data_IF_577750164934
#
_entry.id   IF_577750164934
#
_cell.length_a   1.000
_cell.length_b   1.000
_cell.length_c   1.000
_cell.angle_alpha   90.00
_cell.angle_beta   90.00
_cell.angle_gamma   90.00
#
_symmetry.space_group_name_H-M   'P 1'
#
loop_
_entity.id
_entity.type
_entity.pdbx_description
1 polymer ?
#
# COMPACT_ATOMS: atom_id res chain seq x y z
N UNK A 1 18.84 4.73 20.27
CA UNK A 1 17.32 4.71 20.46
C UNK A 1 16.87 3.16 19.72
N UNK A 2 16.43 2.10 20.20
CA UNK A 2 16.10 1.20 19.32
C UNK A 2 15.72 1.59 17.86
N UNK A 3 16.16 1.27 17.08
CA UNK A 3 15.39 0.91 15.37
C UNK A 3 14.52 -0.51 15.86
N UNK A 4 13.73 -0.19 16.35
CA UNK A 4 13.10 -1.72 16.30
C UNK A 4 12.47 -2.04 14.97
N UNK A 5 13.76 -2.63 14.40
CA UNK A 5 14.05 -2.87 12.90
C UNK A 5 13.26 -4.78 12.67
N UNK A 6 12.43 -4.78 13.41
CA UNK A 6 11.79 -6.32 13.45
C UNK A 6 10.09 -6.44 13.09
N UNK A 7 9.29 -4.93 12.70
CA UNK A 7 8.01 -4.50 12.40
C UNK A 7 7.88 -5.17 10.73
N UNK A 8 7.28 -6.22 10.54
CA UNK A 8 6.54 -6.59 9.39
C UNK A 8 5.18 -6.64 8.84
N UNK A 9 4.99 -6.16 7.84
CA UNK A 9 3.72 -5.43 7.02
C UNK A 9 3.68 -6.36 6.42
N UNK A 10 2.31 -6.47 5.83
CA UNK A 10 2.42 -7.74 4.50
C UNK A 10 1.16 -7.05 3.31
N UNK A 11 1.48 -6.30 2.28
CA UNK A 11 0.55 -5.96 1.32
C UNK A 11 -0.25 -7.51 0.69
N UNK A 12 -1.53 -7.37 0.29
CA UNK A 12 -1.82 -8.81 -0.60
C UNK A 12 -2.86 -7.82 -1.33
N UNK A 13 -2.91 -7.86 -2.71
CA UNK A 13 -3.50 -7.65 -4.18
C UNK A 13 -4.29 -8.30 -3.76
N UNK A 14 -5.90 -8.44 -3.58
CA UNK A 14 -7.33 -9.13 -3.77
C UNK A 14 -7.71 -8.22 -4.76
N UNK A 15 -7.44 -7.43 -5.28
CA UNK A 15 -8.24 -6.42 -6.00
C UNK A 15 -8.25 -7.23 -7.78
N UNK A 16 -8.68 -7.04 -8.65
CA UNK A 16 -9.20 -7.34 -9.77
C UNK A 16 -7.96 -6.57 -10.45
N UNK A 17 -7.39 -5.98 -9.98
CA UNK A 17 -6.16 -4.80 -10.96
C UNK A 17 -4.81 -5.65 -10.58
N UNK A 18 -4.06 -5.45 -11.19
CA UNK A 18 -2.68 -5.08 -11.15
C UNK A 18 -1.71 -3.58 -11.16
N UNK A 19 -0.62 -3.92 -9.67
CA UNK A 19 -0.47 -2.90 -8.82
C UNK A 19 0.87 -2.56 -9.66
N UNK A 20 1.05 -1.48 -10.08
CA UNK A 20 2.27 -1.48 -10.66
C UNK A 20 3.49 -0.63 -9.66
N UNK A 21 2.54 0.53 -8.78
CA UNK A 21 3.55 1.24 -7.69
C UNK A 21 3.19 1.12 -6.47
N UNK A 22 3.21 1.35 -5.54
CA UNK A 22 2.91 0.93 -3.91
C UNK A 22 4.02 2.14 -3.33
N UNK A 23 3.21 2.87 -2.75
CA UNK A 23 3.41 4.35 -1.82
C UNK A 23 3.29 4.08 -0.48
N UNK A 24 3.78 4.81 0.42
CA UNK A 24 2.76 4.69 1.69
C UNK A 24 3.76 6.00 2.48
N UNK A 25 2.95 6.73 2.97
CA UNK A 25 3.35 7.60 4.43
C UNK A 25 2.55 7.89 5.73
N UNK A 26 3.01 8.25 7.12
CA UNK A 26 2.44 8.87 7.79
C UNK A 26 0.92 9.77 7.74
N UNK A 27 -0.05 9.13 8.04
CA UNK A 27 -1.18 9.57 7.92
C UNK A 27 -0.96 11.84 7.90
N UNK A 28 -1.59 12.31 6.36
CA UNK A 28 -1.50 13.48 6.16
C UNK A 28 -0.01 14.44 6.20
N UNK A 29 0.97 13.69 5.63
CA UNK A 29 1.94 13.95 5.09
C UNK A 29 1.94 13.70 3.66
N UNK A 30 2.70 14.70 2.85
CA UNK A 30 2.90 14.10 1.41
C UNK A 30 3.92 14.23 0.82
N UNK A 31 5.06 13.81 1.86
CA UNK A 31 6.14 12.78 1.41
C UNK A 31 5.90 11.53 1.42
N UNK A 32 5.70 11.35 0.25
CA UNK A 32 4.82 9.70 -0.21
C UNK A 32 6.60 8.76 -0.17
N UNK A 33 7.59 9.18 -0.40
CA UNK A 33 8.96 8.34 -0.49
C UNK A 33 9.08 8.08 -1.52
N UNK A 34 9.85 6.54 -1.74
CA UNK A 34 10.18 5.75 -3.18
C UNK A 34 8.95 4.90 -3.25
N UNK A 35 8.44 4.28 -4.62
CA UNK A 35 7.87 3.44 -4.54
C UNK A 35 8.85 2.05 -3.99
N UNK A 36 7.70 1.18 -3.59
CA UNK A 36 8.15 -0.03 -2.80
C UNK A 36 8.28 -1.40 -3.72
N UNK A 37 7.56 -1.08 -5.05
CA UNK A 37 7.62 -1.79 -6.12
C UNK A 37 8.72 -2.18 -7.29
N UNK A 38 9.10 -0.71 -7.18
CA UNK A 38 10.35 -0.31 -8.40
C UNK A 38 10.27 -0.88 -9.69
N UNK A 39 10.55 -2.31 -9.82
CA UNK A 39 10.15 -2.56 -11.37
C UNK A 39 9.63 -3.99 -11.40
N UNK A 40 8.39 -4.58 -9.82
CA UNK A 40 7.82 -5.45 -10.00
C UNK A 40 6.57 -4.93 -9.75
N UNK A 41 5.41 -5.73 -10.62
CA UNK A 41 3.98 -5.78 -10.42
C UNK A 41 3.27 -6.68 -9.54
N UNK A 42 2.64 -5.86 -8.30
CA UNK A 42 1.55 -6.86 -7.67
C UNK A 42 0.51 -7.00 -8.49
N UNK A 43 0.86 -7.93 -9.12
CA UNK A 43 -0.65 -9.18 -9.62
C UNK A 43 -1.73 -9.35 -8.19
N UNK A 44 -3.20 -10.14 -9.11
CA UNK A 44 -4.18 -10.03 -8.24
C UNK A 44 -3.23 -11.79 -7.42
N UNK A 45 -3.34 -11.78 -5.98
CA UNK A 45 -3.08 -12.89 -5.16
C UNK A 45 -1.57 -12.37 -4.75
N UNK A 46 -0.84 -11.78 -5.15
CA UNK A 46 0.35 -11.69 -4.84
C UNK A 46 0.34 -10.84 -3.96
N UNK A 47 1.97 -10.86 -3.01
CA UNK A 47 1.85 -9.95 -1.98
C UNK A 47 3.50 -9.32 -1.94
N UNK A 48 3.31 -8.37 -1.26
CA UNK A 48 4.78 -7.45 -1.10
C UNK A 48 4.96 -7.88 0.86
N UNK A 49 5.92 -7.63 0.98
CA UNK A 49 6.26 -7.34 2.49
C UNK A 49 7.55 -6.75 2.88
N UNK A 50 6.81 -5.68 4.06
CA UNK A 50 7.83 -4.61 4.33
C UNK A 50 8.22 -5.04 5.55
N UNK A 51 9.51 -4.11 6.05
CA UNK A 51 10.34 -4.74 6.90
C UNK A 51 10.69 -3.47 7.60
N UNK A 52 10.44 -2.88 8.75
CA UNK A 52 10.99 -1.59 9.61
C UNK A 52 9.90 -0.71 9.42
N UNK A 53 8.92 -1.39 9.37
CA UNK A 53 7.70 -0.23 8.86
C UNK A 53 6.71 0.38 10.26
N UNK A 54 6.82 1.39 11.02
CA UNK A 54 6.69 1.76 12.64
C UNK A 54 5.62 1.32 12.45
N UNK A 55 4.66 0.64 13.65
CA UNK A 55 3.52 0.91 14.28
C UNK A 55 2.73 2.37 14.06
N UNK A 56 1.42 2.31 13.20
CA UNK A 56 0.73 3.98 13.26
C UNK A 56 -0.44 3.41 11.94
N UNK A 57 -0.75 4.76 12.02
CA UNK A 57 -1.87 5.33 10.95
C UNK A 57 -0.93 5.57 9.78
N UNK A 58 -1.23 5.12 8.25
CA UNK A 58 -0.55 5.51 7.06
C UNK A 58 -1.27 5.38 6.17
N UNK A 59 -1.35 6.78 5.43
CA UNK A 59 -1.87 6.46 4.24
C UNK A 59 -1.37 5.77 3.23
N UNK A 60 -2.09 4.55 2.33
CA UNK A 60 -1.57 3.79 1.16
C UNK A 60 -1.95 4.29 -0.13
N UNK A 61 -0.97 4.60 -1.07
CA UNK A 61 -1.33 5.16 -2.47
C UNK A 61 -0.74 4.03 -3.16
N UNK A 62 -1.50 3.67 -3.92
CA UNK A 62 -1.47 2.70 -5.31
C UNK A 62 -1.63 3.53 -6.77
N UNK A 63 -0.65 2.66 -7.44
CA UNK A 63 -1.27 2.97 -8.91
C UNK A 63 -1.33 1.74 -9.87
N UNK A 64 -2.52 1.90 -10.10
CA UNK A 64 -2.57 0.33 -11.24
C UNK A 64 -2.09 0.46 -12.86
N UNK A 65 -2.50 -0.79 -13.17
CA UNK A 65 -2.19 -1.15 -14.36
C UNK A 65 -2.54 0.37 -15.76
N UNK A 66 -3.67 0.41 -15.22
CA UNK A 66 -3.91 1.58 -16.30
C UNK A 66 -3.84 3.25 -16.01
N UNK A 67 -2.82 3.07 -14.32
CA UNK A 67 -2.23 4.12 -14.58
C UNK A 67 -2.97 5.03 -13.61
N UNK A 68 -4.59 4.56 -12.59
CA UNK A 68 -4.80 5.50 -11.92
C UNK A 68 -4.60 5.50 -10.28
N UNK A 69 -4.45 6.54 -9.69
CA UNK A 69 -4.01 6.78 -8.65
C UNK A 69 -4.93 6.16 -7.57
N UNK A 70 -4.68 5.59 -6.52
CA UNK A 70 -5.58 5.14 -5.79
C UNK A 70 -5.24 6.26 -3.97
N UNK A 71 -5.51 6.78 -3.37
CA UNK A 71 -4.92 6.83 -1.94
C UNK A 71 -6.15 6.40 -1.13
N UNK A 72 -5.94 5.40 -0.04
CA UNK A 72 -6.50 4.91 0.89
C UNK A 72 -5.70 5.67 1.95
N UNK A 73 -6.78 6.08 3.06
CA UNK A 73 -6.54 7.33 4.08
C UNK A 73 -6.79 6.35 5.56
N UNK A 74 -5.91 6.58 6.51
CA UNK A 74 -6.09 5.65 8.34
C UNK A 74 -5.77 4.53 7.82
N UNK A 75 -5.18 3.48 6.87
CA UNK A 75 -4.74 2.28 7.50
C UNK A 75 -4.06 2.03 8.33
N UNK A 76 -4.23 1.23 9.44
CA UNK A 76 -3.38 0.78 10.40
C UNK A 76 -2.42 0.07 10.01
N UNK A 77 -1.42 0.22 10.13
CA UNK A 77 -0.39 -0.86 9.95
C UNK A 77 0.73 -0.71 11.00
N UNK A 78 0.76 -2.22 11.77
CA UNK A 78 1.51 -2.52 12.77
C UNK A 78 2.32 -3.81 12.70
N UNK A 79 3.83 -3.71 12.99
CA UNK A 79 4.67 -4.39 12.63
C UNK A 79 4.78 -6.14 12.59
N UNK A 80 3.83 -6.46 13.93
CA UNK A 80 3.35 -7.73 14.34
C UNK A 80 2.90 -9.20 13.39
N UNK A 81 2.92 -9.11 12.20
CA UNK A 81 2.19 -9.38 11.31
C UNK A 81 1.10 -9.33 10.74
N UNK A 82 0.82 -8.18 11.05
CA UNK A 82 -0.71 -7.64 9.91
C UNK A 82 -0.58 -7.78 8.83
N UNK A 83 -1.36 -8.27 8.12
CA UNK A 83 -1.80 -8.28 6.65
C UNK A 83 -2.94 -6.93 6.30
N UNK A 84 -2.49 -5.66 5.65
CA UNK A 84 -3.04 -5.18 4.59
C UNK A 84 -3.40 -6.32 3.28
N UNK A 85 -4.77 -5.94 2.93
CA UNK A 85 -5.68 -6.90 1.39
C UNK A 85 -5.87 -5.35 0.90
N UNK A 86 -5.63 -5.54 -0.24
CA UNK A 86 -5.94 -4.41 -1.55
C UNK A 86 -7.26 -5.12 -1.94
N UNK A 87 -8.44 -4.63 -1.84
CA UNK A 87 -9.80 -4.87 -2.28
C UNK A 87 -10.39 -4.13 -3.70
N UNK A 88 -11.43 -4.52 -4.28
CA UNK A 88 -11.83 -3.30 -5.52
C UNK A 88 -12.71 -2.64 -4.52
N UNK A 89 -13.22 -2.68 -3.58
CA UNK A 89 -14.34 -1.55 -2.76
C UNK A 89 -13.34 -0.42 -2.24
N UNK A 90 -11.62 -0.67 -2.02
CA UNK A 90 -10.79 0.09 -1.88
C UNK A 90 -9.97 1.11 -2.58
N UNK A 91 -10.31 0.48 -3.97
CA UNK A 91 -9.81 0.86 -5.38
C UNK A 91 -11.05 1.73 -6.41
N UNK A 92 -12.70 1.56 -5.74
CA UNK A 92 -13.48 2.16 -6.05
C UNK A 92 -13.54 3.93 -6.42
N UNK A 93 -12.83 3.98 -4.99
CA UNK A 93 -12.90 5.58 -5.02
C UNK A 93 -11.84 6.02 -5.92
N UNK A 94 -11.59 5.77 -6.82
CA UNK A 94 -10.41 6.25 -8.02
C UNK A 94 -10.90 5.65 -9.21
N UNK A 95 -11.20 4.79 -9.14
CA UNK A 95 -12.11 3.95 -10.68
C UNK A 95 -13.05 4.63 -11.03
N UNK A 96 -13.89 5.76 -10.00
CA UNK A 96 -15.09 6.05 -10.57
C UNK A 96 -14.66 7.73 -11.39
N UNK A 97 -13.28 7.70 -11.08
CA UNK A 97 -13.11 9.21 -11.39
C UNK A 97 -12.31 9.05 -13.53
N UNK A 98 -12.40 7.50 -13.63
CA UNK A 98 -12.13 7.14 -15.41
C UNK A 98 -13.08 7.18 -16.37
N UNK A 99 -14.27 7.33 -15.80
CA UNK A 99 -15.20 7.74 -16.71
C UNK A 99 -15.73 8.52 -17.57
#
# INVERSE_FOLDING_TARGET
MAAKGDSKVIFVNQSSWSIDELYFAPTRDADWGEDHLGQHTLDHGDRLTLTGVACGTWDVRVVDEDGDECIIENVALCGDTDQWVIRDDDLLACQAASE
#
